data_IF_223282904801
#
_entry.id   IF_223282904801
#
_cell.length_a   1.000
_cell.length_b   1.000
_cell.length_c   1.000
_cell.angle_alpha   90.00
_cell.angle_beta   90.00
_cell.angle_gamma   90.00
#
_symmetry.space_group_name_H-M   'P 1'
#
loop_
_entity.id
_entity.type
_entity.pdbx_description
1 polymer ?
#
# COMPACT_ATOMS: atom_id res chain seq x y z
N UNK A 1 4.84 -8.99 28.97
CA UNK A 1 6.43 -8.74 28.17
C UNK A 1 6.19 -8.47 26.72
N UNK A 2 5.80 -7.03 26.51
CA UNK A 2 5.62 -6.24 25.44
C UNK A 2 7.25 -6.61 24.84
N UNK A 3 7.52 -7.75 24.03
CA UNK A 3 8.88 -7.18 22.93
C UNK A 3 8.18 -6.42 21.83
N UNK A 4 8.53 -4.93 22.04
CA UNK A 4 7.78 -3.84 20.88
C UNK A 4 9.07 -4.59 20.04
N UNK A 5 8.50 -5.06 18.64
CA UNK A 5 8.78 -5.66 17.33
C UNK A 5 9.08 -5.20 16.53
N UNK A 6 10.47 -4.63 16.69
CA UNK A 6 11.34 -3.64 15.80
C UNK A 6 11.59 -4.55 14.74
N UNK A 7 11.11 -4.02 13.30
CA UNK A 7 11.25 -4.37 12.23
C UNK A 7 12.79 -5.09 12.06
N UNK A 8 12.63 -6.36 11.15
CA UNK A 8 14.01 -7.18 11.33
C UNK A 8 14.55 -7.24 9.52
N UNK A 9 15.82 -7.05 9.49
CA UNK A 9 16.08 -7.60 7.91
C UNK A 9 15.70 -8.95 7.03
N UNK A 10 14.86 -8.59 6.01
CA UNK A 10 14.21 -9.45 5.70
C UNK A 10 12.32 -8.82 5.51
N UNK A 11 11.78 -8.61 6.80
CA UNK A 11 10.99 -7.76 7.19
C UNK A 11 10.15 -7.28 6.12
N UNK A 12 8.71 -8.03 4.99
CA UNK A 12 8.17 -7.17 4.36
C UNK A 12 7.02 -6.50 4.80
N UNK A 13 7.08 -5.35 4.46
CA UNK A 13 6.33 -3.84 5.33
C UNK A 13 5.84 -3.21 4.26
N UNK A 14 4.96 -2.19 4.41
CA UNK A 14 4.33 -1.17 3.69
C UNK A 14 5.33 0.08 4.15
N UNK A 15 5.35 1.11 2.95
CA UNK A 15 5.81 2.85 3.38
C UNK A 15 4.68 2.93 2.65
N UNK A 16 3.75 3.99 3.36
CA UNK A 16 2.78 5.05 2.99
C UNK A 16 3.39 5.37 1.88
N UNK A 17 2.17 5.73 0.75
CA UNK A 17 2.64 6.92 -0.31
C UNK A 17 3.97 6.02 -1.07
N UNK A 18 4.81 5.17 -0.76
CA UNK A 18 5.85 4.46 -1.77
C UNK A 18 5.55 3.28 -2.12
N UNK A 19 4.96 2.41 -1.25
CA UNK A 19 3.91 1.02 -1.89
C UNK A 19 4.96 0.20 -0.82
N UNK A 20 4.56 -1.06 -1.11
CA UNK A 20 5.56 -2.20 -0.33
C UNK A 20 6.94 -2.76 -0.74
N UNK A 21 7.40 -2.96 0.42
CA UNK A 21 9.32 -3.35 0.26
C UNK A 21 9.21 -4.39 1.48
N UNK A 22 11.05 -4.52 1.01
CA UNK A 22 11.83 -5.39 2.42
C UNK A 22 12.82 -4.73 2.63
N UNK A 23 12.89 -4.96 3.99
CA UNK A 23 13.78 -4.78 4.79
C UNK A 23 15.42 -4.69 4.46
N UNK A 24 16.44 -4.52 3.33
CA UNK A 24 17.87 -5.10 3.61
C UNK A 24 18.62 -5.09 4.14
N UNK A 25 18.95 -4.10 5.10
CA UNK A 25 19.69 -3.92 6.32
C UNK A 25 19.31 -2.94 7.17
N UNK A 26 19.88 -3.09 8.55
CA UNK A 26 20.02 -1.95 9.48
C UNK A 26 21.52 -1.43 9.90
N UNK A 27 21.54 -0.14 9.32
CA UNK A 27 22.90 0.55 9.05
C UNK A 27 23.17 1.37 10.29
N UNK A 28 24.21 1.49 10.98
CA UNK A 28 24.85 2.44 11.87
C UNK A 28 24.93 3.63 10.85
N UNK A 29 25.16 5.21 11.17
CA UNK A 29 25.74 6.09 10.01
C UNK A 29 25.94 7.29 11.09
N UNK A 30 27.19 8.04 10.71
CA UNK A 30 27.27 8.98 11.47
C UNK A 30 26.75 10.04 10.19
N UNK A 31 25.72 11.31 11.08
CA UNK A 31 25.07 12.07 10.26
C UNK A 31 25.27 13.19 10.80
N UNK A 32 26.41 14.48 10.31
CA UNK A 32 25.73 15.82 10.89
C UNK A 32 26.70 15.27 12.45
N UNK A 33 28.05 14.96 12.59
CA UNK A 33 28.44 14.39 14.04
C UNK A 33 27.30 14.03 15.13
N UNK A 34 26.31 13.58 14.58
CA UNK A 34 25.40 12.02 15.46
C UNK A 34 25.69 10.78 14.87
N UNK A 35 26.10 9.74 15.29
CA UNK A 35 25.60 8.35 15.14
C UNK A 35 24.19 8.11 15.39
N UNK A 36 23.65 7.35 14.36
CA UNK A 36 22.41 7.04 14.71
C UNK A 36 22.03 6.04 13.64
N UNK A 37 21.67 4.55 14.33
CA UNK A 37 20.84 3.33 13.51
C UNK A 37 19.82 4.11 11.96
N UNK A 38 19.93 3.20 11.34
CA UNK A 38 19.30 3.38 10.05
C UNK A 38 18.66 2.18 9.60
N UNK A 39 17.39 1.81 8.98
CA UNK A 39 16.30 1.16 8.48
C UNK A 39 16.48 1.35 7.11
N UNK A 40 17.18 0.41 6.56
CA UNK A 40 17.18 0.00 4.57
C UNK A 40 16.39 -0.61 4.01
N UNK A 41 15.30 -0.07 3.19
CA UNK A 41 13.95 -0.14 2.66
C UNK A 41 14.48 -0.18 0.91
N UNK A 42 14.34 -1.43 0.89
CA UNK A 42 13.96 -1.05 -0.73
C UNK A 42 12.44 -1.69 -1.07
N UNK A 43 12.01 -0.39 -1.99
CA UNK A 43 10.53 -0.28 -2.31
C UNK A 43 10.79 -0.99 -3.51
N UNK A 44 9.57 -2.35 -3.51
CA UNK A 44 9.77 -3.17 -5.03
C UNK A 44 8.63 -2.23 -5.71
N UNK A 45 9.06 -2.02 -7.16
CA UNK A 45 8.62 -1.62 -8.31
C UNK A 45 9.57 -0.30 -8.48
N UNK A 46 9.86 0.55 -7.30
CA UNK A 46 10.51 2.18 -7.63
C UNK A 46 12.06 2.13 -8.07
N UNK A 47 12.92 0.94 -8.01
CA UNK A 47 14.57 1.15 -8.28
C UNK A 47 14.96 1.74 -6.67
N UNK A 48 14.13 1.97 -5.68
CA UNK A 48 14.04 3.23 -4.59
C UNK A 48 14.56 2.36 -3.42
N UNK A 49 15.64 2.83 -2.87
CA UNK A 49 16.03 2.72 -1.43
C UNK A 49 15.44 3.67 -0.58
N UNK A 50 14.52 3.44 0.84
CA UNK A 50 14.59 4.16 1.73
C UNK A 50 15.47 4.19 2.82
N UNK A 51 15.92 5.49 3.31
CA UNK A 51 16.42 5.36 4.43
C UNK A 51 15.73 5.67 5.59
N UNK A 52 15.62 4.97 6.81
CA UNK A 52 14.63 5.90 7.60
C UNK A 52 15.72 5.75 9.26
N UNK A 53 15.42 7.08 10.03
CA UNK A 53 16.07 6.84 11.66
C UNK A 53 15.47 5.90 12.26
N UNK A 54 15.57 4.90 13.09
CA UNK A 54 14.62 3.69 13.77
C UNK A 54 14.31 4.72 14.73
N UNK A 55 14.73 5.69 15.16
CA UNK A 55 13.27 6.48 16.01
C UNK A 55 12.61 7.01 15.49
N UNK A 56 12.36 7.38 14.02
CA UNK A 56 11.21 7.65 13.53
C UNK A 56 10.51 6.77 12.27
N UNK A 57 10.61 5.40 12.77
CA UNK A 57 10.03 3.95 12.15
C UNK A 57 8.46 4.25 12.35
N UNK A 58 8.31 4.32 13.74
CA UNK A 58 7.15 4.20 13.84
C UNK A 58 5.89 5.32 14.00
N UNK A 59 6.73 6.47 13.77
CA UNK A 59 5.91 7.47 13.37
C UNK A 59 5.91 7.93 11.84
N UNK A 60 6.68 7.38 10.85
CA UNK A 60 6.71 7.18 9.43
C UNK A 60 5.62 6.30 9.07
N UNK A 61 4.76 5.83 9.60
CA UNK A 61 3.41 4.92 9.37
C UNK A 61 3.87 3.27 9.06
N UNK A 62 5.00 3.13 9.11
CA UNK A 62 5.26 1.47 8.51
C UNK A 62 4.50 0.71 9.23
N UNK A 63 4.18 -0.26 8.49
CA UNK A 63 3.15 -1.90 8.92
C UNK A 63 3.69 -3.00 8.42
N UNK A 64 3.73 -4.47 8.55
CA UNK A 64 4.15 -4.90 8.12
C UNK A 64 2.73 -5.12 6.67
N UNK A 65 3.17 -6.25 5.83
CA UNK A 65 2.12 -6.23 4.52
C UNK A 65 1.06 -7.74 5.76
N UNK A 66 0.07 -7.64 5.05
CA UNK A 66 -0.93 -8.65 5.50
C UNK A 66 -0.25 -9.84 5.36
N UNK A 67 -1.24 -11.03 5.75
CA UNK A 67 -1.20 -12.35 5.69
C UNK A 67 -1.75 -13.09 3.82
N UNK A 68 -1.89 -14.16 4.01
CA UNK A 68 -2.75 -14.39 2.56
C UNK A 68 -3.92 -14.69 2.81
N UNK A 69 -3.87 -15.04 4.42
CA UNK A 69 -5.94 -14.76 4.92
C UNK A 69 -6.44 -14.14 4.61
N UNK A 70 -5.83 -12.95 5.11
CA UNK A 70 -6.47 -11.92 5.34
C UNK A 70 -6.43 -10.83 3.73
N UNK A 71 -5.54 -11.27 3.12
CA UNK A 71 -5.75 -11.33 0.99
C UNK A 71 -6.66 -11.44 0.99
N UNK A 72 -7.14 -12.87 1.10
CA UNK A 72 -8.37 -13.75 0.17
C UNK A 72 -9.52 -12.95 1.24
N UNK A 73 -9.52 -12.03 2.08
CA UNK A 73 -10.38 -11.52 2.90
C UNK A 73 -11.18 -10.44 1.80
N UNK A 74 -9.94 -9.57 1.85
CA UNK A 74 -10.08 -8.27 1.51
C UNK A 74 -10.51 -8.47 -0.10
N UNK A 75 -10.35 -9.52 -0.86
CA UNK A 75 -10.72 -9.92 -2.72
C UNK A 75 -11.86 -10.12 -2.02
N UNK A 76 -12.37 -10.93 -1.20
CA UNK A 76 -13.74 -10.83 -1.30
C UNK A 76 -14.54 -9.82 -0.80
N UNK A 77 -14.44 -9.27 0.02
CA UNK A 77 -14.58 -8.05 -0.10
C UNK A 77 -14.75 -6.83 -1.26
N UNK A 78 -13.69 -6.81 -1.62
CA UNK A 78 -13.80 -6.35 -3.07
C UNK A 78 -14.88 -6.63 -4.10
N UNK A 79 -15.15 -7.97 -4.24
CA UNK A 79 -16.62 -8.29 -5.16
C UNK A 79 -17.90 -8.02 -4.18
N UNK A 80 -17.94 -8.36 -3.07
CA UNK A 80 -19.13 -8.02 -2.66
C UNK A 80 -19.40 -6.65 -2.33
N UNK A 81 -18.21 -5.80 -1.56
CA UNK A 81 -18.77 -4.40 -0.70
C UNK A 81 -19.45 -3.98 -1.93
N UNK A 82 -20.62 -3.10 -0.77
CA UNK A 82 -21.25 -1.77 -1.78
C UNK A 82 -20.48 -0.45 -1.54
N UNK A 83 -20.57 0.54 -2.50
CA UNK A 83 -20.64 1.99 -2.39
C UNK A 83 -21.05 2.88 -1.85
N UNK A 84 -21.16 3.37 -0.90
CA UNK A 84 -22.44 4.02 -0.38
C UNK A 84 -22.88 5.88 -1.55
N UNK A 85 -24.02 5.37 -2.25
CA UNK A 85 -24.30 6.14 -3.07
C UNK A 85 -24.95 7.81 -2.51
N UNK A 86 -24.79 8.05 -1.46
CA UNK A 86 -25.42 9.45 -0.65
C UNK A 86 -23.90 10.11 -0.54
N UNK A 87 -23.00 9.62 -0.96
CA UNK A 87 -21.73 10.59 -0.78
C UNK A 87 -21.92 11.67 -1.74
N UNK A 88 -21.80 12.75 -1.81
CA UNK A 88 -21.36 13.93 -3.16
C UNK A 88 -19.89 13.28 -3.56
N UNK A 89 -19.61 13.89 -4.72
CA UNK A 89 -18.27 13.32 -5.50
C UNK A 89 -17.53 14.28 -4.84
N UNK A 90 -17.27 15.23 -4.11
CA UNK A 90 -15.83 16.11 -3.59
C UNK A 90 -16.07 15.30 -1.78
N UNK A 91 -17.25 14.75 -1.50
CA UNK A 91 -17.14 13.78 0.33
C UNK A 91 -16.31 12.42 -0.29
N UNK A 92 -16.70 11.69 -1.47
CA UNK A 92 -16.00 10.50 -1.72
C UNK A 92 -14.49 10.68 -2.27
N UNK A 93 -13.79 12.08 -2.89
CA UNK A 93 -12.68 12.15 -3.34
C UNK A 93 -12.04 12.34 -1.81
N UNK A 94 -12.32 13.41 -0.90
CA UNK A 94 -11.54 13.10 0.37
C UNK A 94 -11.39 12.18 1.42
N UNK A 95 -13.16 11.48 1.12
CA UNK A 95 -12.57 10.15 1.97
C UNK A 95 -12.03 8.90 1.09
N UNK A 96 -11.76 8.93 0.05
CA UNK A 96 -10.56 8.08 -0.56
C UNK A 96 -9.40 8.65 -0.55
N UNK A 97 -8.75 9.92 -0.56
CA UNK A 97 -7.51 10.39 -0.03
C UNK A 97 -7.02 10.32 0.91
N UNK A 98 -8.11 10.21 1.88
CA UNK A 98 -7.77 9.81 3.12
C UNK A 98 -7.64 8.33 3.76
N UNK A 99 -8.34 7.43 2.86
CA UNK A 99 -8.08 6.40 2.46
C UNK A 99 -6.88 5.80 1.94
N UNK A 100 -6.27 6.28 1.10
CA UNK A 100 -5.07 6.21 0.22
C UNK A 100 -3.65 6.91 1.13
N UNK A 101 -4.33 8.03 2.27
CA UNK A 101 -2.60 8.67 3.55
C UNK A 101 -2.73 7.35 4.43
N UNK A 102 -3.60 6.49 5.02
CA UNK A 102 -3.55 5.07 5.67
C UNK A 102 -2.76 3.94 5.66
N UNK A 103 -2.91 4.08 4.27
CA UNK A 103 -2.14 3.16 3.46
C UNK A 103 -2.13 1.14 3.81
N UNK A 104 -3.51 1.14 4.15
CA UNK A 104 -3.90 -0.13 4.51
C UNK A 104 -4.46 -0.83 3.09
N UNK A 105 -4.62 -2.61 2.93
CA UNK A 105 -4.61 -2.88 1.81
C UNK A 105 -5.97 -2.93 1.52
N UNK A 106 -6.88 -3.36 2.75
CA UNK A 106 -8.49 -2.86 2.31
C UNK A 106 -8.91 -1.68 2.11
N UNK A 107 -8.52 -0.41 2.15
CA UNK A 107 -8.64 0.94 1.63
C UNK A 107 -8.17 1.24 0.85
N UNK A 108 -6.86 1.06 0.28
CA UNK A 108 -6.53 1.00 -1.03
C UNK A 108 -7.29 0.20 -2.25
N UNK A 109 -7.92 -0.78 -1.97
CA UNK A 109 -8.19 -2.21 -2.39
C UNK A 109 -10.04 -1.25 -2.60
N UNK A 110 -10.40 -0.68 -1.78
CA UNK A 110 -11.72 -0.48 -1.87
C UNK A 110 -12.05 0.99 -2.71
N UNK A 111 -10.93 1.61 -2.83
CA UNK A 111 -10.60 2.67 -3.51
C UNK A 111 -10.58 2.46 -4.97
N UNK A 112 -9.61 1.34 -5.27
CA UNK A 112 -9.73 0.98 -6.45
C UNK A 112 -11.22 0.62 -7.17
N UNK A 113 -11.90 -0.63 -6.16
CA UNK A 113 -13.11 -0.98 -6.50
C UNK A 113 -14.08 0.15 -6.76
N UNK A 114 -14.31 1.42 -6.09
CA UNK A 114 -14.93 2.13 -6.22
C UNK A 114 -14.73 3.16 -7.41
N UNK A 115 -13.64 3.30 -7.79
CA UNK A 115 -13.50 4.19 -8.98
C UNK A 115 -13.53 3.48 -9.97
N UNK A 116 -13.42 1.88 -10.02
CA UNK A 116 -13.44 1.19 -11.14
C UNK A 116 -14.56 1.29 -11.75
N UNK A 117 -16.01 1.20 -10.66
CA UNK A 117 -17.27 0.97 -10.81
C UNK A 117 -17.93 2.41 -11.16
N UNK A 118 -17.22 3.78 -10.54
CA UNK A 118 -17.52 4.96 -11.02
C UNK A 118 -16.97 5.13 -12.48
N UNK A 119 -15.94 4.33 -12.95
CA UNK A 119 -15.22 4.56 -14.27
C UNK A 119 -16.70 4.23 -15.68
N UNK A 120 -17.35 2.52 -14.54
CA UNK A 120 -18.20 2.21 -16.14
C UNK A 120 -19.45 3.22 -15.66
N UNK A 121 -19.92 3.42 -15.10
CA UNK A 121 -20.95 5.01 -15.04
C UNK A 121 -20.92 6.28 -15.68
N UNK A 122 -19.92 6.68 -15.37
CA UNK A 122 -19.15 7.71 -15.74
C UNK A 122 -17.27 7.87 -15.91
N UNK A 123 -16.69 8.71 -17.17
CA UNK A 123 -15.46 8.69 -17.26
C UNK A 123 -15.11 9.84 -15.76
N UNK A 124 -13.76 9.14 -15.46
CA UNK A 124 -12.99 9.83 -13.94
C UNK A 124 -12.59 11.12 -15.13
N UNK A 125 -12.64 12.29 -13.75
CA UNK A 125 -11.60 13.44 -14.23
C UNK A 125 -9.92 12.46 -13.96
N UNK A 126 -9.35 13.75 -14.34
CA UNK A 126 -8.23 13.63 -13.84
C UNK A 126 -7.30 13.24 -12.90
N UNK A 127 -7.68 13.83 -11.90
CA UNK A 127 -7.28 13.67 -10.52
C UNK A 127 -7.69 12.22 -10.10
N UNK A 128 -9.23 11.80 -10.52
CA UNK A 128 -9.81 10.69 -10.22
C UNK A 128 -8.70 9.44 -11.03
N UNK A 129 -8.20 9.58 -12.16
CA UNK A 129 -7.92 8.86 -12.82
C UNK A 129 -5.95 8.54 -11.97
N UNK A 130 -5.22 9.57 -11.54
CA UNK A 130 -4.26 9.79 -11.05
C UNK A 130 -4.28 9.06 -9.33
N UNK A 131 -5.38 8.61 -8.85
CA UNK A 131 -5.51 8.38 -7.63
C UNK A 131 -5.97 6.81 -7.83
N UNK A 132 -6.82 6.75 -9.09
CA UNK A 132 -7.12 5.22 -9.08
C UNK A 132 -5.53 4.51 -9.70
N UNK A 133 -5.25 5.15 -10.81
CA UNK A 133 -3.60 4.41 -10.80
C UNK A 133 -2.57 4.29 -9.74
N UNK A 134 -2.70 5.33 -8.75
CA UNK A 134 -2.01 5.06 -7.52
C UNK A 134 -2.22 3.88 -6.37
N UNK A 135 -3.78 3.97 -6.53
CA UNK A 135 -4.06 3.24 -5.72
C UNK A 135 -3.88 1.49 -5.92
N UNK A 136 -4.12 1.64 -7.50
CA UNK A 136 -3.75 0.29 -7.93
C UNK A 136 -2.24 -0.68 -7.66
N UNK A 137 -1.34 0.61 -7.98
CA UNK A 137 0.06 0.28 -7.61
C UNK A 137 0.28 -0.09 -6.31
N UNK A 138 0.02 0.57 -5.34
CA UNK A 138 -0.15 0.13 -4.01
C UNK A 138 -0.79 -1.35 -3.78
N UNK A 139 -1.82 -1.54 -4.59
CA UNK A 139 -2.68 -2.72 -4.20
C UNK A 139 -1.37 -3.87 -4.99
N UNK A 140 -1.17 -3.86 -6.32
CA UNK A 140 0.06 -4.34 -6.65
C UNK A 140 0.73 -4.61 -5.82
N UNK A 141 1.83 -3.77 -5.48
CA UNK A 141 3.01 -3.71 -4.94
C UNK A 141 2.73 -4.64 -3.50
N UNK A 142 1.81 -4.91 -2.60
CA UNK A 142 1.22 -5.36 -1.51
C UNK A 142 1.37 -6.92 -2.19
N UNK A 143 0.10 -7.40 -3.04
CA UNK A 143 -0.05 -8.75 -3.62
C UNK A 143 1.22 -9.35 -4.03
N UNK A 144 1.76 -8.52 -4.67
CA UNK A 144 3.57 -9.49 -5.20
C UNK A 144 4.02 -9.78 -4.07
N UNK A 145 4.26 -8.99 -2.98
CA UNK A 145 5.10 -9.55 -1.62
C UNK A 145 4.10 -10.28 -1.21
N UNK A 146 3.38 -10.69 -0.95
CA UNK A 146 2.41 -11.44 -0.37
C UNK A 146 2.37 -12.91 -0.61
N UNK A 147 2.06 -12.59 -2.18
CA UNK A 147 1.72 -14.19 -2.94
C UNK A 147 3.13 -14.41 -3.15
N UNK A 148 4.61 -13.33 -3.24
CA UNK A 148 5.48 -13.91 -3.69
C UNK A 148 5.86 -14.18 -4.99
N UNK A 149 5.13 -13.02 -5.80
CA UNK A 149 4.87 -13.18 -7.08
C UNK A 149 5.65 -11.94 -8.08
N UNK A 150 5.96 -11.92 -9.30
CA UNK A 150 6.20 -10.78 -10.16
C UNK A 150 5.28 -9.82 -10.02
N UNK A 151 5.99 -8.25 -10.44
CA UNK A 151 4.75 -7.50 -10.69
C UNK A 151 3.56 -7.54 -11.58
N UNK A 152 4.11 -7.73 -12.69
CA UNK A 152 3.18 -8.43 -13.51
C UNK A 152 2.46 -9.73 -13.26
N UNK A 153 2.81 -10.91 -12.67
CA UNK A 153 1.66 -11.70 -12.54
C UNK A 153 0.86 -11.02 -10.62
N UNK A 154 1.71 -10.15 -10.65
CA UNK A 154 -0.03 -9.67 -9.58
C UNK A 154 -0.76 -8.57 -9.95
N UNK A 155 -0.35 -8.05 -11.24
CA UNK A 155 -0.90 -7.32 -12.08
C UNK A 155 -2.29 -8.10 -12.92
N UNK A 156 -1.87 -9.06 -13.89
CA UNK A 156 -2.73 -9.88 -13.91
C UNK A 156 -3.65 -10.82 -13.25
N UNK A 157 -3.61 -11.03 -11.69
CA UNK A 157 -4.36 -11.58 -10.66
C UNK A 157 -5.41 -10.43 -10.80
N UNK A 158 -4.36 -8.89 -10.04
CA UNK A 158 -5.77 -7.93 -10.04
C UNK A 158 -6.68 -7.87 -11.03
N UNK A 159 -6.27 -7.25 -12.32
CA UNK A 159 -6.91 -7.61 -13.56
C UNK A 159 -7.98 -8.68 -13.55
N UNK A 160 -7.73 -9.73 -13.14
CA UNK A 160 -8.80 -11.21 -12.93
C UNK A 160 -9.63 -10.62 -11.92
N UNK A 161 -9.32 -10.64 -10.80
CA UNK A 161 -10.25 -9.99 -9.88
C UNK A 161 -11.02 -8.81 -10.06
N UNK A 162 -11.10 -7.59 -11.27
CA UNK A 162 -11.58 -6.77 -11.64
C UNK A 162 -12.85 -7.05 -12.56
N UNK A 163 -12.52 -8.50 -13.47
CA UNK A 163 -12.89 -8.83 -14.42
C UNK A 163 -14.09 -9.52 -14.29
N UNK A 164 -13.99 -10.38 -12.87
CA UNK A 164 -14.92 -11.03 -12.56
C UNK A 164 -16.02 -10.39 -11.49
#
# INVERSE_FOLDING_TARGET
>A
MEVDDLFQIGDKIVYPMHGAGIIEAIEEKEILGTTRQYCVIRIINKDMQVMLPMDQLQKSGIRYIVDKGTLDGILLEFHHGESDPSLSWKQRYTMNMEKMKNGNLQDSAEVVRDLLRRNKERALNASEKQMLDNARKMVISEVALVQNVSEHQATEFLQDTINH
#
